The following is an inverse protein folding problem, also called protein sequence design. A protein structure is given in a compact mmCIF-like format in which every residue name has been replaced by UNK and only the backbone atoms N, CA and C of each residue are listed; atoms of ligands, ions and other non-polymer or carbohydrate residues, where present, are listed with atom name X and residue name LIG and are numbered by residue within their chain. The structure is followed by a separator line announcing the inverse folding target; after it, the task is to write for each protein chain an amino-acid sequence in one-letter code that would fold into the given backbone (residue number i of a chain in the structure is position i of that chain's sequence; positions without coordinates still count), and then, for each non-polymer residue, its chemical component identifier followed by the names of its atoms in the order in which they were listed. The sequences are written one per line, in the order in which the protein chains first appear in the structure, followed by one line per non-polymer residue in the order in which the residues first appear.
data_IF_864871339702
#
_entry.id   IF_864871339702
#
_cell.length_a   1.000
_cell.length_b   1.000
_cell.length_c   1.000
_cell.angle_alpha   90.00
_cell.angle_beta   90.00
_cell.angle_gamma   90.00
#
_symmetry.space_group_name_H-M   'P 1'
#
loop_
_entity.id
_entity.type
_entity.pdbx_description
1 polymer ?
#
# COMPACT_ATOMS: atom_id res chain seq x y z
N UNK A 1 2.35 16.41 -0.78
CA UNK A 1 1.55 16.58 -1.85
C UNK A 1 1.31 17.24 -3.61
N UNK A 2 1.66 18.21 -3.17
CA UNK A 2 1.36 19.01 -4.28
C UNK A 2 2.10 19.30 -5.79
N UNK A 3 3.83 18.29 -5.82
CA UNK A 3 4.21 18.15 -7.26
C UNK A 3 3.79 17.25 -7.30
N UNK A 4 3.10 15.87 -7.29
CA UNK A 4 2.24 14.88 -7.72
C UNK A 4 1.48 15.40 -8.99
N UNK A 5 0.73 16.08 -8.20
CA UNK A 5 -0.83 16.71 -9.07
C UNK A 5 -0.44 17.38 -10.10
N UNK A 6 0.65 18.37 -10.28
CA UNK A 6 1.35 19.67 -10.71
C UNK A 6 2.33 18.71 -12.02
N UNK A 7 2.71 17.86 -12.20
CA UNK A 7 2.97 16.67 -13.13
C UNK A 7 1.84 15.45 -13.72
N UNK A 8 0.43 15.25 -13.13
CA UNK A 8 -0.10 14.44 -13.77
C UNK A 8 -1.13 15.87 -14.69
N UNK A 9 -1.01 17.20 -14.36
CA UNK A 9 -1.75 18.04 -15.10
C UNK A 9 -0.75 18.90 -16.36
N UNK A 10 0.55 18.17 -16.44
CA UNK A 10 1.31 18.06 -17.61
C UNK A 10 1.52 17.11 -18.87
N UNK A 11 1.14 16.25 -18.25
CA UNK A 11 0.12 15.12 -19.39
C UNK A 11 -0.39 15.71 -20.17
N UNK A 12 -0.77 16.25 -21.24
CA UNK A 12 -1.95 16.84 -21.51
C UNK A 12 -2.83 16.07 -21.91
N UNK A 13 -3.09 14.95 -21.95
CA UNK A 13 -4.02 13.68 -22.64
C UNK A 13 -4.51 13.83 -21.14
N UNK A 14 -3.92 12.94 -20.19
CA UNK A 14 -4.09 12.44 -18.74
C UNK A 14 -4.68 13.82 -17.94
N UNK A 15 -4.05 14.52 -18.26
CA UNK A 15 -4.75 15.55 -17.40
C UNK A 15 -5.98 16.55 -17.50
N UNK A 16 -6.50 16.27 -18.65
CA UNK A 16 -7.61 17.18 -19.28
C UNK A 16 -8.56 16.11 -19.11
N UNK A 17 -8.43 14.64 -19.54
CA UNK A 17 -9.39 13.73 -19.16
C UNK A 17 -9.62 14.07 -17.47
N UNK A 18 -9.03 13.99 -16.79
CA UNK A 18 -9.25 14.23 -15.28
C UNK A 18 -9.37 15.08 -14.78
N UNK A 19 -9.34 16.43 -15.78
CA UNK A 19 -10.10 17.66 -15.09
C UNK A 19 -11.46 17.44 -15.29
N UNK A 20 -11.89 17.03 -16.74
CA UNK A 20 -13.15 17.00 -17.08
C UNK A 20 -14.42 15.88 -16.54
N UNK A 21 -13.45 14.56 -15.89
CA UNK A 21 -13.83 13.65 -15.06
C UNK A 21 -14.46 14.62 -13.93
N UNK A 22 -13.95 15.23 -13.51
CA UNK A 22 -14.06 15.81 -11.73
C UNK A 22 -14.73 17.31 -12.11
N UNK A 23 -14.68 17.68 -12.70
CA UNK A 23 -15.96 19.40 -13.49
C UNK A 23 -17.25 18.96 -14.13
N UNK A 24 -16.92 17.77 -15.16
CA UNK A 24 -18.01 17.75 -16.49
C UNK A 24 -19.36 17.09 -15.90
N UNK A 25 -20.63 16.69 -16.59
CA UNK A 25 -21.12 16.10 -16.44
C UNK A 25 -21.21 14.73 -15.75
N UNK A 26 -22.37 14.09 -14.81
CA UNK A 26 -22.36 12.75 -14.64
C UNK A 26 -21.23 12.11 -15.65
N UNK A 27 -22.50 11.88 -17.13
CA UNK A 27 -21.61 11.02 -17.61
C UNK A 27 -19.96 11.43 -18.17
N UNK A 28 -19.29 12.30 -17.88
CA UNK A 28 -17.99 12.43 -18.06
C UNK A 28 -17.26 12.02 -17.74
N UNK A 29 -17.33 10.92 -16.27
CA UNK A 29 -16.78 9.99 -15.47
C UNK A 29 -16.71 8.33 -16.59
N UNK A 30 -17.70 8.13 -17.30
CA UNK A 30 -17.87 7.05 -18.42
C UNK A 30 -17.14 7.26 -19.15
N UNK A 31 -17.18 7.97 -19.93
CA UNK A 31 -16.45 8.99 -21.15
C UNK A 31 -14.47 9.01 -20.56
N UNK A 32 -14.14 8.68 -19.54
CA UNK A 32 -13.12 9.10 -18.81
C UNK A 32 -12.63 7.58 -19.08
N UNK A 33 -13.45 6.77 -18.15
CA UNK A 33 -13.55 5.43 -17.96
C UNK A 33 -12.85 4.44 -19.13
N UNK A 34 -13.65 4.75 -20.31
CA UNK A 34 -13.71 4.69 -21.66
C UNK A 34 -12.50 4.79 -22.24
N UNK A 35 -11.79 6.45 -22.16
CA UNK A 35 -10.62 7.09 -22.95
C UNK A 35 -9.23 6.01 -21.91
N UNK A 36 -9.66 5.93 -20.84
CA UNK A 36 -8.40 5.17 -20.08
C UNK A 36 -7.86 3.78 -20.50
N UNK A 37 -9.04 3.33 -20.63
CA UNK A 37 -9.31 1.77 -21.15
C UNK A 37 -8.54 1.68 -23.23
N UNK A 38 -9.21 2.55 -23.89
CA UNK A 38 -8.51 2.52 -24.71
C UNK A 38 -7.29 3.44 -24.81
N UNK A 39 -6.68 4.11 -23.96
CA UNK A 39 -5.18 4.52 -24.12
C UNK A 39 -4.42 3.60 -23.36
N UNK A 40 -4.48 2.95 -22.59
CA UNK A 40 -4.41 1.17 -21.96
C UNK A 40 -4.21 0.46 -22.87
N UNK A 41 -4.99 0.25 -23.75
CA UNK A 41 -4.79 -0.84 -25.02
C UNK A 41 -3.51 -0.14 -26.11
N UNK A 42 -3.97 1.25 -26.43
CA UNK A 42 -3.15 1.75 -27.44
C UNK A 42 -1.54 1.72 -26.51
N UNK A 43 -1.23 1.84 -25.68
CA UNK A 43 -0.05 1.30 -24.57
C UNK A 43 0.63 -0.09 -25.17
N UNK A 44 -0.91 -1.06 -25.05
CA UNK A 44 -0.25 -2.02 -25.18
C UNK A 44 0.36 -2.72 -26.72
N UNK A 45 -0.25 -2.08 -27.11
CA UNK A 45 -0.25 -1.99 -28.56
C UNK A 45 1.14 -1.68 -29.21
N UNK A 46 1.45 -0.44 -29.09
CA UNK A 46 2.59 -0.25 -28.85
C UNK A 46 3.77 -0.55 -28.41
N UNK A 47 3.98 -1.17 -27.11
CA UNK A 47 5.18 -1.40 -26.00
C UNK A 47 4.59 -2.68 -25.85
N UNK A 48 3.72 -3.33 -26.14
CA UNK A 48 3.55 -4.63 -25.85
C UNK A 48 3.57 -5.75 -24.65
N UNK A 49 3.30 -7.06 -24.80
CA UNK A 49 3.61 -7.55 -23.66
C UNK A 49 4.75 -7.66 -22.32
N UNK A 50 5.67 -6.23 -22.46
CA UNK A 50 6.42 -6.03 -21.26
C UNK A 50 5.59 -4.96 -20.32
N UNK A 51 5.22 -4.20 -21.09
CA UNK A 51 3.82 -3.28 -20.35
C UNK A 51 3.05 -4.33 -19.65
N UNK A 52 2.35 -5.28 -19.84
CA UNK A 52 1.06 -6.04 -19.18
C UNK A 52 2.20 -6.29 -18.13
N UNK A 53 3.47 -7.34 -18.02
CA UNK A 53 3.42 -7.87 -17.39
C UNK A 53 4.61 -7.28 -15.96
N UNK A 54 5.16 -5.80 -16.82
CA UNK A 54 5.58 -4.81 -15.61
C UNK A 54 4.61 -4.68 -14.75
N UNK A 55 3.00 -4.43 -15.11
CA UNK A 55 1.98 -4.11 -14.15
C UNK A 55 1.39 -5.11 -13.64
N UNK A 56 1.34 -6.16 -14.30
CA UNK A 56 1.20 -7.60 -13.35
C UNK A 56 2.13 -7.53 -11.87
N UNK A 57 3.45 -7.51 -12.20
CA UNK A 57 4.36 -7.43 -10.88
C UNK A 57 4.42 -6.49 -10.38
N UNK A 58 4.11 -5.36 -10.70
CA UNK A 58 4.21 -4.17 -9.32
C UNK A 58 2.30 -4.55 -9.20
N UNK A 59 1.64 -5.05 -9.21
CA UNK A 59 0.00 -5.37 -8.63
C UNK A 59 0.22 -6.19 -7.91
N UNK A 60 1.39 -7.30 -8.08
CA UNK A 60 1.49 -8.84 -7.35
C UNK A 60 2.08 -8.38 -6.13
N UNK A 61 3.26 -7.37 -6.22
CA UNK A 61 4.25 -6.93 -5.12
C UNK A 61 2.95 -6.02 -4.16
N UNK A 62 2.26 -5.16 -4.69
CA UNK A 62 1.40 -4.10 -3.81
C UNK A 62 0.28 -5.14 -3.25
N UNK A 63 0.30 -5.89 -4.00
CA UNK A 63 -1.15 -6.83 -3.13
C UNK A 63 -0.57 -7.70 -2.41
N UNK A 64 0.41 -7.98 -2.57
CA UNK A 64 1.24 -9.02 -1.25
C UNK A 64 1.74 -7.77 -0.10
N UNK A 65 2.73 -6.93 -0.35
CA UNK A 65 2.27 -5.85 0.45
C UNK A 65 1.10 -5.28 1.73
N UNK A 66 0.24 -5.20 0.82
CA UNK A 66 -0.57 -4.56 0.75
C UNK A 66 -1.59 -5.58 1.91
N UNK A 67 -1.63 -6.98 1.80
CA UNK A 67 -1.66 -8.09 2.28
C UNK A 67 -1.11 -8.10 3.65
N UNK A 68 0.09 -8.04 3.93
CA UNK A 68 1.31 -8.24 4.91
C UNK A 68 0.92 -7.32 6.10
N UNK A 69 0.75 -6.28 5.27
CA UNK A 69 0.35 -4.63 5.88
C UNK A 69 -1.23 -4.72 7.23
N UNK A 70 -1.69 -5.53 6.11
CA UNK A 70 -3.07 -5.53 6.76
C UNK A 70 -3.88 -6.73 7.75
N UNK A 71 -2.68 -7.88 7.58
CA UNK A 71 -2.78 -8.81 8.60
C UNK A 71 -1.88 -8.47 9.18
N UNK A 72 -0.26 -8.30 9.53
CA UNK A 72 0.45 -8.24 10.11
C UNK A 72 0.84 -7.00 11.27
N UNK A 73 -1.04 -6.13 11.59
CA UNK A 73 0.09 -5.13 12.42
C UNK A 73 0.69 -5.22 13.41
N UNK A 74 0.71 -6.19 13.89
CA UNK A 74 1.24 -6.45 15.38
C UNK A 74 2.41 -6.78 15.27
N UNK A 75 2.83 -7.28 14.52
CA UNK A 75 4.77 -7.18 13.77
C UNK A 75 5.26 -6.13 13.92
N UNK A 76 4.12 -4.81 13.59
CA UNK A 76 4.94 -4.06 13.39
C UNK A 76 5.05 -2.72 14.92
N UNK A 77 4.45 -3.25 15.65
CA UNK A 77 3.92 -2.49 16.74
C UNK A 77 5.45 -2.92 17.88
N UNK A 78 6.42 -1.71 17.60
CA UNK A 78 7.02 -1.75 18.41
C UNK A 78 7.15 -1.30 20.07
N UNK A 79 5.95 -1.21 20.53
CA UNK A 79 5.53 -1.13 21.83
C UNK A 79 5.63 -2.00 22.65
N UNK A 80 5.51 -3.46 22.01
CA UNK A 80 5.09 -4.64 22.63
C UNK A 80 6.91 -5.24 23.30
N UNK A 81 7.54 -4.79 22.63
CA UNK A 81 8.67 -4.95 22.69
C UNK A 81 9.45 -4.60 24.17
N UNK A 82 8.62 -3.37 24.45
CA UNK A 82 9.08 -2.19 25.60
C UNK A 82 8.36 -3.17 27.20
N UNK A 83 7.07 -3.78 27.08
CA UNK A 83 6.51 -4.54 28.11
C UNK A 83 7.57 -5.67 28.62
N UNK A 84 8.24 -6.12 28.10
CA UNK A 84 9.04 -7.59 28.44
C UNK A 84 10.46 -6.98 29.23
N UNK A 85 10.76 -5.75 28.77
CA UNK A 85 11.95 -5.21 29.69
C UNK A 85 11.58 -4.81 31.10
N UNK A 86 10.53 -4.09 30.86
CA UNK A 86 9.53 -3.75 32.52
C UNK A 86 9.06 -4.40 33.29
N UNK A 87 9.68 -5.82 32.87
CA UNK A 87 8.49 -6.86 34.01
C UNK A 87 9.75 -7.14 35.21
N UNK A 88 9.57 -6.32 35.66
CA UNK A 88 10.20 -6.49 37.54
C UNK A 88 10.82 -8.36 37.70
N UNK A 89 12.01 -7.99 37.75
CA UNK A 89 12.84 -9.31 38.39
C UNK A 89 11.98 -10.55 39.13
N UNK A 90 11.53 -11.76 38.94
CA UNK A 90 10.89 -12.52 39.49
C UNK A 90 11.27 -13.11 41.42
N UNK A 91 10.58 -12.46 42.24
CA UNK A 91 11.23 -12.57 43.73
C UNK A 91 11.95 -13.60 43.75
N UNK A 92 13.32 -13.36 44.50
CA UNK A 92 14.23 -14.37 44.97
C UNK A 92 13.86 -15.38 45.41
N UNK A 93 13.66 -16.82 44.88
CA UNK A 93 12.75 -17.90 45.51
C UNK A 93 13.58 -18.57 46.56
N UNK A 94 13.04 -18.20 47.81
CA UNK A 94 13.38 -18.74 48.99
C UNK A 94 13.49 -19.80 49.35
N UNK A 95 14.67 -20.64 49.50
CA UNK A 95 15.50 -22.12 49.73
C UNK A 95 14.59 -21.75 50.78
N UNK A 96 13.60 -22.78 51.46
CA UNK A 96 12.71 -23.58 52.22
C UNK A 96 14.34 -24.18 52.83
N UNK A 97 15.52 -23.88 53.55
CA UNK A 97 16.10 -24.58 54.06
C UNK A 97 15.02 -25.60 54.85
N UNK A 98 14.82 -26.86 54.87
CA UNK A 98 14.20 -27.90 55.37
C UNK A 98 15.75 -28.48 56.43
N UNK A 99 15.81 -27.56 57.32
CA UNK A 99 16.67 -28.36 58.74
C UNK A 99 16.00 -30.07 58.79
N UNK A 100 16.42 -30.71 58.49
CA UNK A 100 16.33 -32.05 58.74
C UNK A 100 17.14 -31.83 60.34
N UNK A 101 16.24 -32.28 61.51
CA UNK A 101 16.45 -32.77 62.84
C UNK A 101 16.39 -33.79 62.79
#
# INVERSE_FOLDING_TARGET
MKALARTFYHVPVIGWLTKDAVHGSPEAKYFFAFNMAVLFVGLIYFIGYPLVITLALIGAGAGLSGLVLLTAPDAFDSRSSRTTVAMPAPPPRQQVIRRAA
#
